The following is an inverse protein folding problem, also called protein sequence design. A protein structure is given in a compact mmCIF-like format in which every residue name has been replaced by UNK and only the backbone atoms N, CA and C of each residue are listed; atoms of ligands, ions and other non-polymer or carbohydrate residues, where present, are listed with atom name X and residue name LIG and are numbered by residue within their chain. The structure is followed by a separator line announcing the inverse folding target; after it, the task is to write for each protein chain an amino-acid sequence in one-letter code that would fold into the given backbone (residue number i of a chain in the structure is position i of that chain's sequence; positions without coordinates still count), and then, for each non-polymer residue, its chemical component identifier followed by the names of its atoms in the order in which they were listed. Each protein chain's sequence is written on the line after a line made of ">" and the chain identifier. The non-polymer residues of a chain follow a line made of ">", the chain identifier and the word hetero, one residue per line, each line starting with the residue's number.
data_IF_146179800000
#
_entry.id   IF_146179800000
#
_cell.length_a   1.000
_cell.length_b   1.000
_cell.length_c   1.000
_cell.angle_alpha   90.00
_cell.angle_beta   90.00
_cell.angle_gamma   90.00
#
_symmetry.space_group_name_H-M   'P 1'
#
loop_
_entity.id
_entity.type
_entity.pdbx_description
1 polymer ?
#
# COMPACT_ATOMS: atom_id res chain seq x y z
N UNK A 1 -25.21 -0.55 0.89
CA UNK A 1 -23.83 -0.92 1.03
C UNK A 1 -23.55 -0.32 1.85
N UNK A 2 -22.44 -1.14 2.71
CA UNK A 2 -21.74 -0.46 3.36
C UNK A 2 -20.56 0.00 3.26
N UNK A 3 -19.68 0.95 3.55
CA UNK A 3 -18.76 1.33 3.66
C UNK A 3 -17.41 0.24 3.61
N UNK A 4 -17.79 -0.60 4.54
CA UNK A 4 -16.56 -2.16 4.73
C UNK A 4 -17.41 -2.89 3.32
N UNK A 5 -18.10 -3.29 3.22
CA UNK A 5 -18.25 -3.77 1.65
C UNK A 5 -17.54 -3.51 0.39
N UNK A 6 -18.26 -2.05 0.87
CA UNK A 6 -17.32 -1.31 -1.39
C UNK A 6 -15.50 -1.70 -0.74
N UNK A 7 -15.04 -1.00 0.50
CA UNK A 7 -13.71 -1.19 0.42
C UNK A 7 -12.84 -2.89 0.63
N UNK A 8 -13.80 -4.11 0.94
CA UNK A 8 -13.30 -5.01 0.67
C UNK A 8 -13.93 -5.42 -1.01
N UNK A 9 -14.30 -5.20 -1.57
CA UNK A 9 -14.80 -5.42 -3.14
C UNK A 9 -13.50 -4.77 -3.51
N UNK A 10 -13.52 -3.75 -3.62
CA UNK A 10 -12.28 -2.89 -4.18
C UNK A 10 -10.73 -3.47 -4.53
N UNK A 11 -10.50 -3.71 -2.98
CA UNK A 11 -9.15 -4.50 -2.66
C UNK A 11 -9.09 -5.70 -3.15
N UNK A 12 -10.48 -6.83 -3.61
CA UNK A 12 -10.23 -7.79 -4.03
C UNK A 12 -10.36 -7.92 -5.53
N UNK A 13 -10.76 -6.85 -6.39
CA UNK A 13 -10.81 -6.30 -7.35
C UNK A 13 -9.11 -5.77 -7.75
N UNK A 14 -8.33 -4.96 -6.60
CA UNK A 14 -6.87 -4.85 -7.24
C UNK A 14 -6.32 -5.82 -7.43
N UNK A 15 -6.67 -6.80 -7.14
CA UNK A 15 -5.57 -8.28 -6.73
C UNK A 15 -6.07 -8.65 -8.42
N UNK A 16 -7.31 -8.83 -8.44
CA UNK A 16 -8.08 -9.41 -9.40
C UNK A 16 -7.54 -8.42 -10.92
N UNK A 17 -7.60 -7.41 -10.49
CA UNK A 17 -6.98 -6.42 -11.69
C UNK A 17 -5.44 -6.79 -11.83
N UNK A 18 -4.84 -7.40 -11.17
CA UNK A 18 -3.13 -7.61 -11.75
C UNK A 18 -3.14 -9.09 -12.51
N UNK A 19 -3.91 -9.86 -11.91
CA UNK A 19 -4.01 -11.01 -12.91
C UNK A 19 -4.20 -10.69 -14.00
N UNK A 20 -5.60 -10.18 -14.09
CA UNK A 20 -6.06 -9.72 -15.45
C UNK A 20 -5.17 -8.82 -16.05
N UNK A 21 -4.15 -8.05 -16.12
CA UNK A 21 -3.33 -7.67 -16.76
C UNK A 21 -2.10 -8.51 -16.79
N UNK A 22 -2.04 -9.44 -15.99
CA UNK A 22 -0.75 -10.81 -16.56
C UNK A 22 -1.37 -11.55 -17.69
N UNK A 23 -2.71 -12.09 -17.78
CA UNK A 23 -3.23 -12.68 -18.81
C UNK A 23 -3.01 -12.13 -19.87
N UNK A 24 -3.37 -10.32 -19.99
CA UNK A 24 -3.11 -9.50 -21.08
C UNK A 24 -1.98 -9.35 -21.64
N UNK A 25 -0.64 -9.85 -20.97
CA UNK A 25 0.39 -9.47 -21.26
C UNK A 25 1.00 -8.35 -21.28
N UNK A 26 0.35 -7.38 -19.92
CA UNK A 26 0.48 -5.87 -19.76
C UNK A 26 1.39 -6.58 -18.07
N UNK A 27 2.68 -5.75 -18.25
CA UNK A 27 3.49 -5.56 -16.92
C UNK A 27 2.50 -5.64 -15.33
N UNK A 28 3.23 -6.16 -14.51
CA UNK A 28 2.64 -6.50 -13.36
C UNK A 28 3.72 -5.99 -12.30
N UNK A 29 3.90 -4.95 -12.01
CA UNK A 29 4.83 -4.60 -10.30
C UNK A 29 4.43 -4.79 -9.06
N UNK A 30 5.71 -5.00 -8.64
CA UNK A 30 5.61 -4.93 -6.89
C UNK A 30 6.18 -3.43 -6.86
N UNK A 31 5.03 -2.88 -5.78
CA UNK A 31 6.03 -1.28 -4.80
C UNK A 31 5.39 -1.33 -3.65
N UNK A 32 6.77 -0.83 -3.12
CA UNK A 32 6.19 -0.72 -1.50
C UNK A 32 5.17 0.57 -1.40
N UNK A 33 4.57 -0.14 -0.02
CA UNK A 33 3.02 1.06 0.25
C UNK A 33 3.24 1.96 0.05
N UNK A 34 4.20 2.86 0.81
CA UNK A 34 4.94 4.29 0.40
C UNK A 34 5.49 5.08 -0.89
N UNK A 35 5.32 3.87 -1.57
CA UNK A 35 5.85 4.73 -3.06
C UNK A 35 4.94 5.93 -3.71
N UNK A 36 4.84 6.64 -3.89
CA UNK A 36 3.92 7.84 -4.70
C UNK A 36 2.68 6.85 -5.45
N UNK A 37 2.12 6.21 -5.02
CA UNK A 37 1.54 5.80 -6.16
C UNK A 37 0.53 6.14 -7.02
N UNK A 38 0.79 7.23 -7.27
CA UNK A 38 0.28 8.29 -8.25
C UNK A 38 1.04 8.58 -9.69
N UNK A 39 2.50 8.27 -9.43
CA UNK A 39 3.20 7.56 -10.79
C UNK A 39 2.94 6.81 -11.95
N UNK A 40 2.27 5.40 -10.94
CA UNK A 40 2.05 4.28 -11.48
C UNK A 40 -0.01 4.65 -12.32
N UNK A 41 -0.34 4.76 -11.60
CA UNK A 41 -2.16 5.14 -12.13
C UNK A 41 -1.88 6.09 -13.14
N UNK A 42 -0.56 7.10 -12.87
CA UNK A 42 -0.82 8.12 -13.98
C UNK A 42 0.15 7.27 -15.33
N UNK A 43 1.08 6.04 -15.47
CA UNK A 43 1.20 5.40 -16.16
C UNK A 43 -0.10 3.99 -16.77
N UNK A 44 -0.65 3.70 -15.51
CA UNK A 44 -1.74 2.98 -15.80
C UNK A 44 -1.31 1.52 -15.69
N UNK A 45 -0.24 1.92 -14.84
CA UNK A 45 1.01 0.50 -14.33
C UNK A 45 0.12 -0.18 -13.47
N UNK A 46 -0.12 -1.69 -13.34
CA UNK A 46 -1.01 -2.43 -12.17
C UNK A 46 0.25 -2.72 -11.58
N UNK A 47 -0.07 -2.61 -10.02
CA UNK A 47 0.81 -3.03 -8.79
C UNK A 47 0.44 -4.15 -7.51
N UNK A 48 0.82 -4.99 -7.03
CA UNK A 48 0.60 -5.31 -5.98
C UNK A 48 1.75 -4.62 -4.62
N UNK A 49 1.27 -4.99 -3.66
CA UNK A 49 2.06 -4.54 -2.50
C UNK A 49 2.56 -5.49 -1.57
N UNK A 50 3.41 -6.33 -1.56
CA UNK A 50 4.34 -7.08 -0.77
C UNK A 50 4.08 -6.74 0.78
N UNK A 51 4.10 -5.19 1.54
CA UNK A 51 3.93 -5.89 2.77
C UNK A 51 2.19 -5.86 2.98
N UNK A 52 1.29 -5.49 2.05
CA UNK A 52 -0.54 -5.80 2.17
C UNK A 52 -0.54 -7.32 2.07
N UNK A 53 -0.04 -7.60 0.96
CA UNK A 53 0.10 -9.23 1.09
C UNK A 53 0.65 -10.26 2.02
N UNK A 54 1.50 -10.06 2.77
CA UNK A 54 2.39 -10.71 3.92
C UNK A 54 1.25 -9.98 5.19
N UNK A 55 0.96 -9.37 5.19
CA UNK A 55 -0.31 -8.79 6.36
C UNK A 55 -1.37 -9.28 6.18
N UNK A 56 -1.80 -10.05 4.91
CA UNK A 56 -2.93 -10.82 4.71
C UNK A 56 -2.90 -12.07 5.15
N UNK A 57 -1.59 -12.48 4.61
CA UNK A 57 -1.17 -13.69 5.02
C UNK A 57 -1.45 -14.31 6.30
N UNK A 58 -0.73 -13.04 7.24
CA UNK A 58 -0.05 -13.36 8.73
C UNK A 58 -1.18 -13.21 9.53
N UNK A 59 -2.58 -12.31 8.86
CA UNK A 59 -3.91 -11.91 8.96
C UNK A 59 -4.63 -13.36 9.22
N UNK A 60 -4.11 -14.61 8.36
CA UNK A 60 -5.06 -15.95 7.84
C UNK A 60 -4.25 -16.77 8.44
N UNK A 61 -3.00 -16.72 9.07
CA UNK A 61 -2.21 -17.64 10.01
C UNK A 61 -1.63 -18.62 9.03
N UNK A 62 -1.57 -18.35 7.37
CA UNK A 62 -0.66 -18.57 6.30
C UNK A 62 0.91 -18.59 6.16
N UNK A 63 1.12 -17.82 6.88
CA UNK A 63 2.42 -16.81 6.57
C UNK A 63 3.38 -18.36 7.33
N UNK A 64 3.52 -18.73 7.99
CA UNK A 64 4.92 -19.75 8.52
C UNK A 64 5.35 -20.70 7.32
N UNK A 65 4.58 -21.58 6.53
CA UNK A 65 5.31 -22.02 5.67
C UNK A 65 6.21 -21.07 5.03
N UNK A 66 5.69 -20.13 4.57
CA UNK A 66 6.96 -18.97 3.58
C UNK A 66 8.08 -18.75 4.52
N UNK A 67 7.81 -18.38 5.79
CA UNK A 67 8.81 -17.94 6.63
C UNK A 67 9.95 -18.81 6.85
N UNK A 68 9.56 -19.94 7.51
CA UNK A 68 10.26 -21.47 6.99
C UNK A 68 11.19 -21.46 5.51
N UNK A 69 10.45 -21.64 4.49
CA UNK A 69 11.24 -21.42 3.11
C UNK A 69 11.77 -20.64 3.04
N UNK A 70 11.74 -19.65 3.38
CA UNK A 70 13.30 -18.30 3.65
C UNK A 70 14.24 -18.41 3.97
N UNK A 71 13.99 -19.48 5.54
CA UNK A 71 15.30 -19.74 6.04
C UNK A 71 15.57 -20.30 5.91
N UNK A 72 14.91 -21.67 5.36
CA UNK A 72 15.70 -22.82 4.35
C UNK A 72 16.42 -22.32 3.45
N UNK A 73 16.42 -20.90 2.46
CA UNK A 73 17.20 -20.44 1.86
C UNK A 73 18.45 -19.66 2.43
N UNK A 74 18.42 -19.73 3.31
CA UNK A 74 19.92 -19.18 4.05
C UNK A 74 19.18 -17.38 4.64
N UNK A 75 18.34 -16.95 4.40
CA UNK A 75 17.76 -15.75 5.24
C UNK A 75 17.56 -15.92 6.44
N UNK A 76 18.43 -14.84 7.52
CA UNK A 76 18.02 -14.63 8.73
C UNK A 76 17.12 -14.86 9.65
N UNK A 77 16.50 -15.10 10.14
CA UNK A 77 15.10 -15.20 10.96
C UNK A 77 14.84 -13.77 11.99
N UNK A 78 16.43 -12.91 11.92
CA UNK A 78 16.47 -11.90 12.44
C UNK A 78 15.81 -10.74 11.08
N UNK A 79 15.84 -10.96 10.16
CA UNK A 79 14.88 -9.59 9.58
C UNK A 79 13.29 -10.28 9.39
N UNK A 80 12.74 -8.61 8.85
CA UNK A 80 11.55 -8.59 8.87
C UNK A 80 10.63 -9.97 8.41
N UNK A 81 9.57 -10.32 9.19
CA UNK A 81 8.58 -11.24 8.70
C UNK A 81 7.76 -11.19 7.58
N UNK A 82 7.56 -9.78 7.15
CA UNK A 82 6.88 -9.54 6.05
C UNK A 82 7.76 -9.29 4.81
N UNK A 83 9.30 -9.55 4.86
CA UNK A 83 9.87 -10.02 4.21
C UNK A 83 10.34 -11.15 3.67
N UNK A 84 10.23 -11.95 4.91
CA UNK A 84 10.63 -13.52 4.65
C UNK A 84 9.22 -14.01 4.28
N UNK A 85 7.92 -13.42 4.67
CA UNK A 85 6.68 -14.15 3.72
C UNK A 85 6.77 -14.29 2.37
N UNK A 86 6.96 -13.04 1.75
CA UNK A 86 6.88 -12.17 0.53
C UNK A 86 8.26 -13.22 0.00
N UNK A 87 9.66 -13.07 0.43
CA UNK A 87 10.78 -13.89 -0.11
C UNK A 87 10.68 -15.32 -0.36
N UNK A 88 9.82 -15.91 0.48
CA UNK A 88 9.04 -17.04 0.62
C UNK A 88 8.01 -17.54 -0.65
N UNK A 89 7.56 -16.51 -0.61
CA UNK A 89 6.26 -16.68 -1.75
C UNK A 89 6.84 -16.87 -2.99
N UNK A 90 7.92 -16.19 -2.96
CA UNK A 90 8.87 -16.04 -4.60
C UNK A 90 9.16 -17.33 -4.71
N UNK A 91 9.25 -18.29 -4.10
CA UNK A 91 9.52 -19.67 -4.58
C UNK A 91 8.28 -20.39 -5.53
N UNK A 92 7.40 -20.34 -5.33
CA UNK A 92 6.08 -21.01 -5.81
C UNK A 92 4.87 -19.90 -6.53
N UNK A 93 5.35 -18.84 -5.83
CA UNK A 93 3.95 -17.92 -6.17
C UNK A 93 2.65 -18.01 -6.06
N UNK A 94 2.47 -19.12 -4.99
CA UNK A 94 0.82 -19.47 -4.40
C UNK A 94 1.13 -19.60 -3.20
N UNK A 95 0.21 -19.49 -2.89
CA UNK A 95 -0.86 -20.04 -1.54
C UNK A 95 -1.67 -19.92 -1.54
N UNK A 96 -3.08 -20.29 -0.32
CA UNK A 96 -4.06 -20.88 -0.05
C UNK A 96 -4.72 -19.49 -0.46
N UNK A 97 -5.03 -18.23 0.09
CA UNK A 97 -5.85 -17.53 0.17
C UNK A 97 -6.18 -16.26 -0.40
N UNK A 98 -4.83 -15.54 -0.89
CA UNK A 98 -4.23 -14.70 -1.78
C UNK A 98 -2.99 -14.73 -2.66
N UNK A 99 -3.40 -15.20 -3.86
CA UNK A 99 -2.27 -15.20 -4.70
C UNK A 99 -2.38 -14.02 -5.49
N UNK A 100 -0.99 -13.21 -5.40
CA UNK A 100 -0.88 -12.47 -6.62
C UNK A 100 0.13 -12.84 -7.78
N UNK A 101 0.10 -11.87 -8.67
CA UNK A 101 1.18 -12.74 -9.89
C UNK A 101 2.65 -12.00 -9.50
N UNK A 102 3.65 -12.72 -9.90
CA UNK A 102 4.87 -12.40 -9.64
C UNK A 102 5.19 -11.42 -10.94
N UNK A 103 6.18 -10.62 -10.08
CA UNK A 103 6.72 -9.15 -10.83
C UNK A 103 7.02 -9.21 -11.81
N UNK A 104 7.23 -8.16 -12.86
CA UNK A 104 8.13 -7.81 -14.08
C UNK A 104 8.67 -6.31 -13.54
N UNK A 105 8.68 -6.01 -12.83
CA UNK A 105 9.40 -4.52 -12.30
C UNK A 105 9.25 -4.63 -10.53
N UNK A 106 9.98 -3.94 -9.97
CA UNK A 106 9.85 -3.45 -8.56
C UNK A 106 9.69 -1.77 -8.26
N UNK A 107 9.14 -1.45 -7.53
CA UNK A 107 9.64 0.28 -7.16
C UNK A 107 9.38 0.43 -6.18
N UNK A 108 10.52 0.81 -4.91
CA UNK A 108 10.23 1.53 -3.91
C UNK A 108 11.11 2.60 -3.26
N UNK A 109 10.45 3.12 -2.05
CA UNK A 109 11.42 4.52 -1.47
C UNK A 109 12.40 3.77 -0.54
N UNK A 110 13.24 4.42 -0.10
CA UNK A 110 13.88 4.10 1.18
C UNK A 110 13.76 4.67 2.64
N UNK A 111 12.63 5.51 2.69
CA UNK A 111 12.54 6.12 3.95
C UNK A 111 11.02 5.31 4.35
N UNK A 112 10.79 4.77 4.68
CA UNK A 112 10.55 3.80 5.69
C UNK A 112 11.10 2.85 7.11
N UNK A 113 11.66 2.01 6.33
CA UNK A 113 13.33 0.90 7.05
C UNK A 113 14.32 0.97 6.12
N UNK A 114 15.27 0.26 6.72
CA UNK A 114 16.94 0.41 6.25
C UNK A 114 16.54 -1.05 5.53
N UNK A 115 15.63 -2.11 5.86
CA UNK A 115 15.31 -3.29 5.37
C UNK A 115 14.55 -3.26 3.96
N UNK A 116 13.94 -2.52 3.92
CA UNK A 116 12.96 -2.13 2.40
C UNK A 116 14.18 -2.28 1.26
N UNK A 117 14.87 -1.17 0.83
CA UNK A 117 15.65 -1.76 -0.17
C UNK A 117 16.27 -2.69 -0.52
N UNK A 118 16.89 -3.74 0.60
CA UNK A 118 17.27 -4.65 0.98
C UNK A 118 16.47 -5.81 0.15
N UNK A 119 15.05 -5.92 0.93
CA UNK A 119 14.16 -6.85 0.25
C UNK A 119 13.47 -6.83 -0.83
N UNK A 120 13.73 -5.37 -1.50
CA UNK A 120 13.48 -5.58 -2.85
C UNK A 120 14.31 -5.61 -4.40
N UNK A 121 15.64 -5.33 -3.43
CA UNK A 121 16.92 -6.11 -4.37
C UNK A 121 16.67 -7.33 -4.16
N UNK A 122 16.54 -8.14 -3.42
CA UNK A 122 16.23 -9.73 -3.35
C UNK A 122 15.00 -10.01 -4.93
N UNK A 123 14.18 -9.54 -4.21
CA UNK A 123 13.38 -9.54 -5.31
C UNK A 123 13.48 -9.18 -6.73
N UNK A 124 13.71 -8.04 -6.85
CA UNK A 124 14.71 -7.97 -8.35
C UNK A 124 15.52 -8.57 -8.81
N UNK A 125 16.61 -9.13 -8.06
CA UNK A 125 17.27 -10.15 -8.08
C UNK A 125 17.17 -11.50 -8.52
N UNK A 126 16.18 -11.92 -7.70
CA UNK A 126 15.89 -13.21 -7.96
C UNK A 126 15.02 -13.29 -9.24
N UNK A 127 14.32 -12.61 -9.60
CA UNK A 127 13.43 -12.33 -10.63
C UNK A 127 13.73 -12.07 -11.89
N UNK A 128 15.03 -11.57 -12.07
CA UNK A 128 15.75 -10.89 -13.42
C UNK A 128 15.03 -9.75 -13.39
N UNK A 129 14.83 -8.82 -12.64
CA UNK A 129 13.90 -7.69 -13.23
C UNK A 129 14.20 -6.58 -12.81
N UNK A 130 13.73 -5.21 -13.76
CA UNK A 130 14.50 -3.95 -12.99
C UNK A 130 13.52 -3.50 -11.68
N UNK A 131 14.12 -2.90 -11.04
CA UNK A 131 14.10 -2.00 -9.86
C UNK A 131 13.92 -0.43 -9.67
N UNK A 132 13.31 0.49 -9.44
CA UNK A 132 13.33 1.66 -9.22
C UNK A 132 13.00 1.98 -7.81
N UNK A 133 13.74 2.68 -7.67
CA UNK A 133 13.94 3.56 -6.09
C UNK A 133 13.78 4.83 -6.21
N UNK A 134 13.29 5.72 -5.42
CA UNK A 134 12.96 6.65 -5.33
C UNK A 134 13.38 7.08 -3.96
N UNK A 135 14.12 7.66 -3.70
CA UNK A 135 15.22 8.38 -2.88
C UNK A 135 14.66 9.28 -2.34
N UNK A 136 13.89 9.47 -0.99
CA UNK A 136 13.61 9.81 -0.49
C UNK A 136 14.41 10.16 1.17
N UNK A 137 15.14 11.70 1.62
CA UNK A 137 15.94 11.96 2.43
C UNK A 137 14.96 12.19 3.69
N UNK A 138 15.51 11.64 4.48
CA UNK A 138 15.44 11.49 5.54
C UNK A 138 15.29 13.09 6.50
N UNK A 139 13.54 13.57 7.09
CA UNK A 139 13.56 14.79 7.77
C UNK A 139 13.76 14.84 9.28
N UNK A 140 14.21 15.43 9.62
CA UNK A 140 14.54 15.63 11.14
C UNK A 140 14.36 16.61 11.87
N UNK A 141 13.41 17.68 11.00
CA UNK A 141 13.06 18.51 11.29
C UNK A 141 11.24 18.84 10.85
N UNK A 142 10.95 19.79 11.98
CA UNK A 142 9.56 19.89 11.16
C UNK A 142 8.85 20.51 10.24
N UNK A 143 10.13 21.65 9.66
CA UNK A 143 9.73 22.28 8.36
C UNK A 143 10.84 20.89 6.83
N UNK A 144 10.04 20.84 6.05
CA UNK A 144 10.96 20.28 4.85
C UNK A 144 11.65 21.34 4.39
N UNK A 145 12.92 21.33 4.47
CA UNK A 145 13.93 22.12 3.73
C UNK A 145 14.09 22.06 2.03
N UNK A 146 14.14 22.98 1.47
CA UNK A 146 14.45 23.01 0.36
C UNK A 146 14.98 22.36 -0.27
N UNK A 147 16.61 22.42 -0.06
CA UNK A 147 17.73 21.27 -0.75
C UNK A 147 16.62 19.98 -0.52
N UNK A 148 15.88 19.81 0.11
CA UNK A 148 15.58 18.11 0.75
C UNK A 148 14.40 17.94 -0.81
N UNK A 149 13.58 19.28 -1.07
CA UNK A 149 12.97 19.31 -1.64
C UNK A 149 13.42 18.99 -3.23
N UNK A 150 14.22 20.15 -4.05
CA UNK A 150 14.96 19.98 -4.89
C UNK A 150 15.64 18.59 -5.20
N UNK A 151 16.54 18.03 -4.21
CA UNK A 151 16.70 16.77 -4.34
C UNK A 151 15.72 15.40 -4.75
N UNK A 152 14.42 15.76 -4.31
CA UNK A 152 13.72 14.64 -4.34
C UNK A 152 13.26 15.17 -6.06
N UNK A 153 12.98 16.41 -6.52
CA UNK A 153 12.51 17.06 -7.32
C UNK A 153 13.56 16.24 -8.88
N UNK A 154 14.71 16.45 -8.34
CA UNK A 154 16.03 16.58 -9.44
C UNK A 154 15.76 14.63 -10.04
N UNK A 155 15.10 13.73 -9.53
CA UNK A 155 15.09 12.56 -9.28
C UNK A 155 13.64 11.96 -10.35
N UNK A 156 12.61 13.10 -10.50
CA UNK A 156 11.60 12.89 -11.27
C UNK A 156 11.63 12.43 -12.48
N UNK A 157 12.54 13.36 -13.66
CA UNK A 157 12.59 13.36 -14.98
C UNK A 157 13.17 11.74 -14.95
N UNK A 158 14.39 11.33 -14.28
CA UNK A 158 14.66 9.36 -14.43
C UNK A 158 13.83 8.62 -13.84
N UNK A 159 13.00 8.93 -12.95
CA UNK A 159 11.81 8.37 -12.92
C UNK A 159 10.74 7.51 -14.09
N UNK A 160 10.36 9.13 -14.02
CA UNK A 160 9.60 9.20 -15.03
C UNK A 160 9.79 8.18 -16.44
N UNK A 161 11.13 8.77 -16.93
CA UNK A 161 11.95 8.39 -17.88
C UNK A 161 11.78 6.37 -17.65
N UNK A 162 12.23 5.82 -16.53
CA UNK A 162 11.96 4.27 -15.96
C UNK A 162 10.66 3.60 -16.11
N UNK A 163 9.81 4.64 -15.66
CA UNK A 163 8.37 4.17 -15.70
C UNK A 163 7.59 4.20 -17.48
N UNK A 164 8.54 5.11 -18.26
CA UNK A 164 7.77 5.00 -19.74
C UNK A 164 8.43 4.25 -20.43
N UNK A 165 9.21 3.49 -20.01
CA UNK A 165 10.02 2.34 -20.72
C UNK A 165 9.29 1.12 -20.34
N UNK A 166 9.10 0.87 -19.07
CA UNK A 166 8.15 -0.13 -18.84
C UNK A 166 6.71 -0.32 -18.88
N UNK A 167 5.92 1.03 -19.43
CA UNK A 167 4.63 0.84 -19.73
C UNK A 167 5.09 0.92 -20.97
N UNK A 168 5.43 1.27 -21.76
CA UNK A 168 5.65 1.42 -23.72
C UNK A 168 4.56 2.48 -24.17
N UNK A 169 4.88 3.66 -22.94
CA UNK A 169 3.90 4.87 -23.52
C UNK A 169 4.71 6.04 -22.77
N UNK A 170 4.36 7.43 -22.98
CA UNK A 170 4.93 8.58 -22.99
C UNK A 170 4.28 9.03 -21.50
N UNK A 171 4.85 9.79 -20.67
CA UNK A 171 4.46 10.46 -19.56
C UNK A 171 3.50 11.76 -19.99
N UNK A 172 1.71 11.74 -19.63
CA UNK A 172 1.05 12.83 -19.27
C UNK A 172 0.97 13.32 -17.88
N UNK A 173 1.05 14.81 -18.49
CA UNK A 173 1.16 15.52 -17.16
C UNK A 173 -0.45 16.00 -16.90
N UNK A 174 -1.54 16.12 -18.18
CA UNK A 174 -2.60 16.15 -17.57
C UNK A 174 -3.15 14.97 -16.92
N UNK A 175 -3.03 13.82 -17.17
CA UNK A 175 -3.41 12.61 -16.37
C UNK A 175 -2.68 12.70 -15.37
N UNK A 176 -1.67 13.15 -15.04
CA UNK A 176 -0.88 12.84 -13.67
C UNK A 176 -1.75 14.06 -12.56
N UNK A 177 -1.64 15.39 -13.37
CA UNK A 177 -2.91 16.73 -12.69
C UNK A 177 -4.02 15.78 -12.04
N UNK A 178 -4.58 15.35 -13.19
CA UNK A 178 -5.87 14.62 -12.40
C UNK A 178 -5.95 13.54 -11.81
N UNK A 179 -4.71 12.56 -11.61
CA UNK A 179 -4.76 11.52 -10.67
C UNK A 179 -4.62 11.99 -9.58
N UNK A 180 -3.58 13.33 -8.95
CA UNK A 180 -3.20 13.99 -7.68
C UNK A 180 -4.20 14.80 -7.90
N UNK A 181 -5.23 15.22 -8.04
CA UNK A 181 -6.43 16.12 -7.78
C UNK A 181 -7.61 14.89 -7.08
N UNK A 182 -7.64 13.67 -7.60
CA UNK A 182 -8.43 12.58 -7.22
C UNK A 182 -7.52 12.17 -5.87
N UNK A 183 -6.09 11.76 -5.63
CA UNK A 183 -5.82 11.30 -4.44
C UNK A 183 -5.58 12.34 -3.17
N UNK A 184 -5.19 13.62 -3.91
CA UNK A 184 -5.73 14.35 -2.69
C UNK A 184 -7.46 14.76 -2.40
N UNK A 185 -8.22 14.10 -3.02
CA UNK A 185 -9.45 14.27 -2.26
C UNK A 185 -9.96 12.90 -1.49
N UNK A 186 -9.25 12.13 -2.09
CA UNK A 186 -9.11 10.60 -1.14
C UNK A 186 -8.28 11.13 0.01
N UNK A 187 -7.28 11.63 0.31
CA UNK A 187 -6.55 12.19 1.38
C UNK A 187 -7.54 12.97 2.71
N UNK A 188 -7.78 13.81 1.66
CA UNK A 188 -9.37 14.84 2.42
C UNK A 188 -10.02 14.09 3.17
N UNK A 189 -11.08 13.14 2.02
CA UNK A 189 -11.91 12.15 2.93
C UNK A 189 -11.46 11.12 3.94
N UNK A 190 -10.55 10.84 3.67
CA UNK A 190 -9.69 10.27 5.01
C UNK A 190 -9.48 10.80 6.24
N UNK A 191 -8.56 12.15 5.71
CA UNK A 191 -9.06 12.55 7.22
C UNK A 191 -10.20 13.23 7.73
N UNK A 192 -10.97 13.27 6.86
CA UNK A 192 -12.43 13.36 7.78
C UNK A 192 -13.04 12.14 8.45
N UNK A 193 -12.66 11.29 8.07
CA UNK A 193 -13.09 9.74 8.27
C UNK A 193 -12.18 9.65 9.70
N UNK A 194 -10.83 9.84 9.79
CA UNK A 194 -9.82 9.87 11.00
C UNK A 194 -10.13 10.56 11.85
N UNK A 195 -10.68 11.95 12.14
CA UNK A 195 -11.11 12.77 13.02
C UNK A 195 -12.09 11.92 13.45
N UNK A 196 -13.34 11.10 13.30
CA UNK A 196 -13.90 10.68 14.36
C UNK A 196 -13.84 9.47 14.94
N UNK A 197 -12.36 9.20 15.16
CA UNK A 197 -11.52 8.13 16.28
C UNK A 197 -11.10 9.11 17.46
N UNK A 198 -11.31 10.10 17.39
CA UNK A 198 -11.12 10.88 18.51
C UNK A 198 -12.39 11.01 19.16
N UNK A 199 -13.30 10.62 18.50
CA UNK A 199 -15.11 10.58 19.25
C UNK A 199 -14.53 9.80 20.74
N UNK A 200 -15.62 10.20 21.95
CA UNK A 200 -15.92 9.07 22.87
C UNK A 200 -17.20 8.57 22.92
N UNK A 201 -18.08 7.64 22.83
CA UNK A 201 -17.19 6.28 22.19
C UNK A 201 -16.46 6.54 20.43
N UNK A 202 -15.05 5.89 20.23
CA UNK A 202 -14.71 5.47 18.98
C UNK A 202 -15.91 5.17 18.46
N UNK A 203 -16.36 5.02 16.90
CA UNK A 203 -17.17 5.12 16.32
C UNK A 203 -16.85 3.80 15.32
N UNK A 204 -15.60 2.85 15.53
CA UNK A 204 -15.12 1.73 15.56
C UNK A 204 -13.92 1.58 16.75
N UNK A 205 -13.02 0.00 16.00
CA UNK A 205 -12.09 -0.62 17.23
C UNK A 205 -10.84 -0.01 16.23
N UNK A 206 -9.86 0.17 16.62
CA UNK A 206 -8.40 0.06 15.94
C UNK A 206 -7.77 -1.00 15.13
N UNK A 207 -8.78 -1.94 14.76
CA UNK A 207 -8.54 -3.59 14.38
C UNK A 207 -9.46 -2.53 12.70
N UNK A 208 -10.37 -2.26 12.96
CA UNK A 208 -11.08 -2.05 11.60
C UNK A 208 -11.04 -0.64 11.09
N UNK A 209 -9.86 0.57 11.27
CA UNK A 209 -9.46 1.21 11.12
C UNK A 209 -8.18 0.84 10.21
N UNK A 210 -7.29 -0.31 10.68
CA UNK A 210 -6.26 -0.75 9.51
C UNK A 210 -6.76 -1.22 8.52
N UNK A 211 -7.74 -2.10 8.68
CA UNK A 211 -8.28 -2.94 7.69
C UNK A 211 -8.91 -1.64 6.35
N UNK A 212 -9.49 -0.32 7.13
CA UNK A 212 -10.11 0.42 6.23
C UNK A 212 -8.95 1.04 5.53
N UNK A 213 -7.56 1.52 6.05
CA UNK A 213 -6.63 2.09 5.78
C UNK A 213 -5.94 1.42 4.26
N UNK A 214 -6.46 0.06 4.09
CA UNK A 214 -5.56 -0.88 3.00
C UNK A 214 -5.39 -0.11 1.68
N UNK A 215 -6.89 0.44 0.88
CA UNK A 215 -7.22 1.44 0.02
C UNK A 215 -6.97 2.23 -0.24
N UNK A 216 -6.04 3.18 1.25
CA UNK A 216 -5.48 4.51 0.94
C UNK A 216 -4.23 3.92 0.65
N UNK A 217 -3.34 2.69 1.06
CA UNK A 217 -2.06 2.21 0.27
C UNK A 217 -1.87 1.82 -1.03
N UNK A 218 -3.25 1.33 -1.34
CA UNK A 218 -3.35 0.36 -2.69
C UNK A 218 -3.80 1.36 -4.04
N UNK A 219 -4.49 2.17 -3.70
CA UNK A 219 -5.50 2.69 -4.83
C UNK A 219 -5.97 3.86 -4.46
N UNK A 220 -5.18 5.22 -3.67
CA UNK A 220 -5.67 5.98 -3.24
C UNK A 220 -5.91 7.17 -4.50
N UNK A 221 -5.34 6.83 -5.74
CA UNK A 221 -5.32 8.04 -7.00
C UNK A 221 -6.59 7.62 -7.82
N UNK A 222 -7.69 7.04 -7.24
CA UNK A 222 -8.73 6.04 -7.85
C UNK A 222 -10.27 6.85 -7.96
N UNK A 223 -11.13 7.05 -8.65
CA UNK A 223 -12.11 8.06 -8.02
C UNK A 223 -13.28 6.66 -7.06
N UNK A 224 -13.19 5.40 -7.11
CA UNK A 224 -13.76 4.67 -6.65
C UNK A 224 -13.72 4.35 -4.87
N UNK A 225 -12.40 4.50 -5.29
CA UNK A 225 -11.77 4.24 -3.86
C UNK A 225 -12.23 6.13 -2.82
N UNK A 226 -11.87 7.21 -3.56
CA UNK A 226 -12.77 7.83 -2.92
C UNK A 226 -14.18 7.99 -2.59
N UNK A 227 -15.48 7.36 -3.62
CA UNK A 227 -16.19 7.23 -3.25
C UNK A 227 -16.55 6.20 -1.89
N UNK A 228 -15.64 5.20 -1.62
CA UNK A 228 -15.45 4.35 -0.52
C UNK A 228 -15.20 5.00 0.69
N UNK A 229 -13.74 5.97 0.55
CA UNK A 229 -13.59 6.27 1.66
C UNK A 229 -14.75 7.82 2.05
N UNK A 230 -15.35 8.04 1.41
CA UNK A 230 -16.53 9.39 1.75
C UNK A 230 -17.18 8.09 2.61
N UNK A 231 -18.06 7.42 2.19
CA UNK A 231 -18.73 6.20 2.46
C UNK A 231 -18.14 6.03 3.69
N UNK A 232 -17.11 6.09 4.21
CA UNK A 232 -16.46 5.76 5.51
C UNK A 232 -16.49 6.84 6.41
N UNK A 233 -16.22 8.23 5.84
CA UNK A 233 -16.56 9.16 6.76
C UNK A 233 -17.89 9.66 7.12
N UNK A 234 -19.16 9.58 6.03
CA UNK A 234 -20.45 9.53 6.52
C UNK A 234 -21.15 8.44 7.44
N UNK A 235 -20.46 6.98 7.54
CA UNK A 235 -20.86 6.47 8.47
C UNK A 235 -20.31 6.83 9.84
N UNK A 236 -18.99 7.04 9.54
CA UNK A 236 -18.62 7.58 11.28
C UNK A 236 -19.25 8.59 11.58
N UNK A 237 -19.67 9.67 11.05
CA UNK A 237 -19.86 10.51 11.16
C UNK A 237 -21.70 9.87 11.89
N UNK A 238 -22.49 9.35 10.96
CA UNK A 238 -23.10 8.85 11.43
C UNK A 238 -23.27 8.13 12.65
N UNK A 239 -22.24 6.97 13.23
CA UNK A 239 -21.92 6.47 14.43
C UNK A 239 -21.94 7.05 15.44
N UNK A 240 -20.92 8.57 15.47
CA UNK A 240 -20.46 9.52 16.41
C UNK A 240 -22.29 10.03 16.85
N UNK A 241 -23.06 10.28 16.02
CA UNK A 241 -24.27 11.28 16.33
C UNK A 241 -24.63 10.57 16.82
N UNK A 242 -24.99 9.02 16.57
CA UNK A 242 -25.58 8.21 17.10
C UNK A 242 -25.25 7.70 18.51
N UNK A 243 -24.25 7.80 18.68
CA UNK A 243 -23.24 7.39 20.49
C UNK A 243 -22.67 5.76 19.91
N UNK A 244 -23.13 5.16 18.74
CA UNK A 244 -22.61 4.02 18.14
C UNK A 244 -21.46 3.72 18.16
N UNK A 245 -20.84 2.36 18.64
CA UNK A 245 -19.64 2.01 18.11
C UNK A 245 -19.87 0.40 17.91
N UNK A 246 -18.70 0.20 16.85
CA UNK A 246 -18.02 -1.26 17.14
C UNK A 246 -17.36 -2.17 17.91
N UNK A 247 -16.71 -1.45 19.31
CA UNK A 247 -16.56 -2.26 20.22
C UNK A 247 -17.48 -2.86 20.61
N UNK A 248 -17.08 -4.07 21.25
CA UNK A 248 -18.00 -4.93 22.02
C UNK A 248 -17.76 -4.54 23.15
N UNK A 249 -18.59 -4.24 24.36
CA UNK A 249 -17.97 -4.25 25.67
C UNK A 249 -17.88 -2.78 25.99
N UNK A 250 -17.57 -2.63 27.25
CA UNK A 250 -17.47 -1.19 27.92
C UNK A 250 -15.54 -0.75 27.66
N UNK A 251 -15.36 0.39 27.12
CA UNK A 251 -14.49 0.63 26.90
C UNK A 251 -13.53 1.34 27.83
N UNK A 252 -12.73 0.64 28.57
CA UNK A 252 -12.05 0.76 30.26
C UNK A 252 -11.15 1.88 30.23
N UNK A 253 -9.82 1.94 28.36
CA UNK A 253 -8.58 2.19 28.61
C UNK A 253 -8.89 3.12 27.08
N UNK A 254 -8.56 4.12 26.60
CA UNK A 254 -7.95 4.43 25.35
C UNK A 254 -6.34 4.39 25.46
N UNK A 255 -5.94 3.59 24.50
CA UNK A 255 -4.54 3.11 24.62
C UNK A 255 -4.34 3.94 22.67
N UNK A 256 -3.09 4.59 23.16
CA UNK A 256 -2.72 5.06 22.05
C UNK A 256 -1.34 4.44 21.51
N UNK A 257 -1.45 3.94 20.33
CA UNK A 257 -0.27 2.70 19.38
C UNK A 257 0.40 3.72 18.51
N UNK A 258 1.72 3.63 18.65
CA UNK A 258 2.56 4.17 17.70
C UNK A 258 3.55 3.06 16.66
N UNK A 259 3.38 3.11 15.81
CA UNK A 259 4.18 1.74 14.94
C UNK A 259 3.11 1.21 13.99
N UNK A 260 3.75 0.20 13.23
CA UNK A 260 3.28 -0.37 11.93
C UNK A 260 2.82 -1.51 12.41
N UNK A 261 1.29 -1.86 11.89
CA UNK A 261 0.97 -2.63 12.68
C UNK A 261 1.48 -4.48 11.96
#
# INVERSE_FOLDING_TARGET
>A
MSAKHLLNELLDRHYGEAWKARKEGRPVGWASSNFPQEFLETMGLTVCYPENHSTSLSAKHESMDMIERTEKLGYSNDICGYARVNLGYLEDGQCESLNMPLPDFVVCTNNICTEMIKWFENIAKKCGIPMIVYDIPYNTEYEVSRSRLDYMKAQIPELIKSLEQIAGKKWDWERFKEVMAVSNECGRQWRRASAYFESDPSPVNGFEMFNYMALMVCARGRKDTVEAIRMLADEMEERCRKGETTFRGEPRHRIMMEGIA
#
